data_IF_956537296016
#
_entry.id   IF_956537296016
#
_cell.length_a   1.000
_cell.length_b   1.000
_cell.length_c   1.000
_cell.angle_alpha   90.00
_cell.angle_beta   90.00
_cell.angle_gamma   90.00
#
_symmetry.space_group_name_H-M   'P 1'
#
loop_
_entity.id
_entity.type
_entity.pdbx_description
1 polymer ?
#
# COMPACT_ATOMS: atom_id res chain seq x y z
N UNK A 1 15.44 42.91 -4.99
CA UNK A 1 14.31 42.43 -4.14
C UNK A 1 13.40 41.21 -5.36
N UNK A 2 12.83 41.85 -6.14
CA UNK A 2 12.03 41.08 -6.99
C UNK A 2 12.31 40.12 -7.49
N UNK A 3 13.20 39.78 -7.51
CA UNK A 3 13.86 38.11 -8.32
C UNK A 3 13.83 36.71 -7.24
N UNK A 4 14.14 37.35 -5.65
CA UNK A 4 14.24 36.36 -4.86
C UNK A 4 12.90 35.87 -4.44
N UNK A 5 11.76 36.52 -4.62
CA UNK A 5 10.37 36.32 -4.33
C UNK A 5 10.01 35.40 -5.26
N UNK A 6 10.29 35.43 -6.80
CA UNK A 6 10.03 34.52 -8.13
C UNK A 6 10.35 33.41 -7.05
N UNK A 7 11.70 33.25 -6.86
CA UNK A 7 12.11 32.07 -6.65
C UNK A 7 11.96 31.53 -5.33
N UNK A 8 11.15 32.15 -4.24
CA UNK A 8 10.44 31.45 -3.04
C UNK A 8 9.02 31.10 -3.37
N UNK A 9 8.64 31.43 -4.44
CA UNK A 9 7.08 31.76 -4.84
C UNK A 9 7.33 30.08 -5.16
N UNK A 10 8.18 29.85 -6.47
CA UNK A 10 8.76 28.17 -7.39
C UNK A 10 8.63 27.23 -6.33
N UNK A 11 9.57 28.01 -5.05
CA UNK A 11 10.04 26.56 -3.97
C UNK A 11 8.80 26.24 -3.25
N UNK A 12 8.26 27.31 -3.06
CA UNK A 12 6.36 26.93 -2.14
C UNK A 12 5.54 25.93 -2.95
N UNK A 13 5.79 26.35 -4.33
CA UNK A 13 4.63 25.44 -5.28
C UNK A 13 5.56 24.32 -5.61
N UNK A 14 6.17 23.91 -5.05
CA UNK A 14 7.23 22.41 -5.39
C UNK A 14 6.96 21.32 -4.13
N UNK A 15 6.49 22.26 -3.24
CA UNK A 15 6.06 21.66 -1.93
C UNK A 15 3.97 21.20 -2.13
N UNK A 16 4.20 21.03 -3.10
CA UNK A 16 2.36 20.86 -3.60
C UNK A 16 1.99 19.35 -2.92
N UNK A 17 1.35 19.91 -2.04
CA UNK A 17 1.34 18.73 -1.06
C UNK A 17 0.68 17.16 -1.75
N UNK A 18 2.02 15.95 -1.44
CA UNK A 18 1.44 14.39 -1.90
C UNK A 18 -0.01 14.71 -0.58
N UNK A 19 -0.93 14.88 -1.39
CA UNK A 19 -2.29 14.52 -0.36
C UNK A 19 -2.00 13.00 -0.17
N UNK A 20 -1.43 12.31 0.62
CA UNK A 20 -1.96 11.09 1.65
C UNK A 20 -3.13 11.50 2.41
N UNK A 21 -3.86 10.45 1.79
CA UNK A 21 -4.91 10.53 3.42
C UNK A 21 -4.57 9.63 4.31
N UNK A 22 -3.85 10.51 5.38
CA UNK A 22 -3.71 10.40 6.72
C UNK A 22 -4.86 10.02 7.47
N UNK A 23 -4.86 9.17 8.22
CA UNK A 23 -5.61 9.15 9.94
C UNK A 23 -4.76 8.70 10.82
N UNK A 24 -5.11 8.87 11.88
CA UNK A 24 -4.66 8.13 13.23
C UNK A 24 -3.55 6.95 13.11
N UNK A 25 -4.81 5.90 12.46
CA UNK A 25 -4.71 4.47 12.14
C UNK A 25 -3.48 4.44 11.43
N UNK A 26 -3.18 5.37 10.25
CA UNK A 26 -2.41 4.92 9.19
C UNK A 26 -2.30 5.88 7.88
N UNK A 27 -1.71 5.07 6.94
CA UNK A 27 -1.80 5.74 5.12
C UNK A 27 -2.34 5.07 4.37
N UNK A 28 -2.43 5.26 2.86
CA UNK A 28 -2.95 4.50 1.91
C UNK A 28 -2.48 5.68 0.84
N UNK A 29 -0.99 4.52 -0.03
CA UNK A 29 -0.67 4.88 -1.38
C UNK A 29 -1.08 4.01 -2.30
N UNK A 30 -1.93 4.89 -3.49
CA UNK A 30 -2.23 4.18 -4.63
C UNK A 30 -1.57 4.26 -5.78
N UNK A 31 -1.52 2.75 -6.64
CA UNK A 31 -0.85 2.87 -7.85
C UNK A 31 -1.51 2.44 -8.96
N UNK A 32 -1.54 3.17 -9.75
CA UNK A 32 -2.25 2.09 -11.39
C UNK A 32 -1.36 1.66 -12.21
N UNK A 33 -0.69 0.68 -12.54
CA UNK A 33 0.44 0.10 -13.59
C UNK A 33 1.78 1.16 -13.17
N UNK A 34 1.87 0.56 -12.21
CA UNK A 34 3.53 1.10 -11.05
C UNK A 34 2.82 2.64 -10.88
N UNK A 35 2.80 3.13 -11.61
CA UNK A 35 2.32 5.25 -11.00
C UNK A 35 1.74 5.18 -10.27
N UNK A 36 2.22 6.35 -9.30
CA UNK A 36 1.31 6.57 -7.69
C UNK A 36 0.66 7.32 -8.50
N UNK A 37 -0.72 7.16 -8.01
CA UNK A 37 -1.81 8.32 -7.98
C UNK A 37 -2.19 9.44 -6.38
N UNK A 38 -1.35 10.45 -6.95
CA UNK A 38 -1.40 11.19 -5.59
C UNK A 38 -3.00 12.09 -5.20
N UNK A 39 -3.06 11.99 -3.94
CA UNK A 39 -4.19 12.12 -3.57
C UNK A 39 -5.49 11.95 -3.63
N UNK A 40 -6.57 12.47 -4.88
CA UNK A 40 -7.73 12.23 -5.07
C UNK A 40 -7.79 12.14 -6.43
N UNK A 41 -6.82 12.00 -7.09
CA UNK A 41 -6.15 11.22 -8.52
C UNK A 41 -7.05 9.92 -8.51
N UNK A 42 -7.92 9.71 -9.88
CA UNK A 42 -8.58 8.14 -10.40
C UNK A 42 -7.33 8.09 -11.77
N UNK A 43 -7.62 7.21 -11.95
CA UNK A 43 -6.66 6.38 -13.72
C UNK A 43 -8.11 6.42 -14.26
N UNK A 44 -7.77 6.87 -15.49
CA UNK A 44 -8.92 7.13 -16.41
C UNK A 44 -8.12 6.39 -17.79
N UNK A 45 -7.71 4.72 -17.62
CA UNK A 45 -7.78 3.97 -19.06
C UNK A 45 -9.12 3.62 -19.71
N UNK A 46 -8.55 3.95 -21.08
CA UNK A 46 -9.09 2.92 -22.02
C UNK A 46 -8.63 1.62 -22.41
N UNK A 47 -9.17 0.79 -21.81
CA UNK A 47 -9.30 -0.87 -22.15
C UNK A 47 -9.39 -1.42 -23.11
N UNK A 48 -8.40 -2.54 -23.54
CA UNK A 48 -9.30 -3.47 -24.20
C UNK A 48 -9.95 -4.54 -23.43
N UNK A 49 -10.99 -5.28 -24.07
CA UNK A 49 -11.74 -6.73 -23.52
C UNK A 49 -10.69 -7.80 -23.11
N UNK A 50 -10.03 -8.14 -21.92
CA UNK A 50 -9.51 -8.86 -21.77
C UNK A 50 -7.80 -8.35 -21.27
N UNK A 51 -7.72 -7.36 -21.50
CA UNK A 51 -6.61 -6.04 -21.13
C UNK A 51 -5.91 -6.28 -19.70
N UNK A 52 -4.74 -6.68 -19.80
CA UNK A 52 -4.29 -6.96 -18.16
C UNK A 52 -3.93 -5.43 -17.62
N UNK A 53 -4.38 -4.71 -16.26
CA UNK A 53 -3.99 -3.84 -15.46
C UNK A 53 -3.82 -3.86 -13.92
N UNK A 54 -2.74 -3.14 -13.83
CA UNK A 54 -2.65 -3.80 -12.25
C UNK A 54 -3.01 -2.02 -11.71
N UNK A 55 -3.82 -2.45 -10.84
CA UNK A 55 -3.84 -1.75 -9.00
C UNK A 55 -3.09 -2.38 -8.07
N UNK A 56 -1.90 -1.38 -7.09
CA UNK A 56 -1.30 -1.48 -6.28
C UNK A 56 -1.49 -0.88 -5.00
N UNK A 57 -1.89 -1.06 -3.79
CA UNK A 57 -2.27 -0.63 -2.91
C UNK A 57 -1.04 -0.33 -1.58
N UNK A 58 -0.85 0.37 -0.88
CA UNK A 58 0.19 0.64 0.02
C UNK A 58 -0.15 0.74 1.15
N UNK A 59 -0.16 0.45 2.08
CA UNK A 59 -1.35 0.72 3.38
C UNK A 59 0.19 0.51 4.63
N UNK A 60 -0.16 1.99 5.01
CA UNK A 60 1.23 2.21 5.86
C UNK A 60 0.35 2.29 7.75
N UNK A 61 0.32 0.61 8.56
CA UNK A 61 -0.12 1.18 9.82
C UNK A 61 0.54 1.57 10.41
N UNK A 62 -0.51 2.16 11.49
CA UNK A 62 0.81 2.69 12.63
C UNK A 62 0.28 1.81 14.28
N UNK A 63 -0.64 0.99 14.08
CA UNK A 63 -1.17 -0.10 15.13
C UNK A 63 -1.12 -0.83 15.09
N UNK A 64 -0.97 -2.50 15.82
CA UNK A 64 -1.77 -3.88 15.60
C UNK A 64 -3.22 -3.47 14.89
N UNK A 65 -3.32 -3.97 13.72
CA UNK A 65 -5.42 -3.73 13.62
C UNK A 65 -5.16 -5.06 12.86
N UNK A 66 -6.82 -5.44 13.04
CA UNK A 66 -7.72 -6.45 11.96
C UNK A 66 -7.84 -5.43 11.17
N UNK A 67 -8.06 -6.10 10.13
CA UNK A 67 -7.59 -5.40 8.56
C UNK A 67 -8.42 -5.93 7.81
N UNK A 68 -9.91 -5.78 7.13
CA UNK A 68 -10.13 -5.93 5.58
C UNK A 68 -10.11 -5.14 4.77
N UNK A 69 -9.86 -5.75 3.42
CA UNK A 69 -9.81 -5.14 2.13
C UNK A 69 -10.30 -5.70 1.07
N UNK A 70 -10.65 -5.24 -0.38
CA UNK A 70 -11.96 -5.91 -0.80
C UNK A 70 -11.48 -4.50 -2.18
N UNK A 71 -11.44 -5.78 -3.54
CA UNK A 71 -11.68 -4.71 -4.71
C UNK A 71 -12.92 -4.70 -5.21
N UNK A 72 -13.88 -3.70 -5.41
CA UNK A 72 -15.02 -4.14 -6.06
C UNK A 72 -15.51 -2.90 -7.66
N UNK A 73 -16.39 -2.99 -7.63
CA UNK A 73 -17.23 -1.71 -8.79
C UNK A 73 -18.89 -1.57 -8.33
N UNK A 74 -18.97 -0.60 -9.06
CA UNK A 74 -20.83 -0.18 -8.71
C UNK A 74 -21.78 -1.89 -9.07
N UNK A 75 -22.58 -2.12 -8.80
CA UNK A 75 -23.29 -2.92 -9.20
C UNK A 75 -23.18 -4.78 -8.67
N UNK A 76 -23.95 -5.50 -9.44
CA UNK A 76 -24.24 -6.96 -8.72
C UNK A 76 -23.19 -7.76 -9.87
N UNK A 77 -23.00 -7.50 -10.92
CA UNK A 77 -21.94 -8.26 -11.51
C UNK A 77 -20.64 -7.26 -11.50
N UNK A 78 -19.91 -8.52 -12.13
CA UNK A 78 -18.12 -8.47 -12.13
C UNK A 78 -17.77 -8.11 -13.37
N UNK A 79 -17.31 -6.38 -13.25
CA UNK A 79 -16.72 -5.92 -14.26
C UNK A 79 -15.21 -6.30 -14.71
N UNK A 80 -14.65 -6.94 -13.88
CA UNK A 80 -13.42 -7.51 -14.32
C UNK A 80 -13.28 -8.95 -13.53
N UNK A 81 -12.21 -9.77 -14.08
CA UNK A 81 -11.91 -10.86 -13.81
C UNK A 81 -10.41 -10.42 -13.20
N UNK A 82 -10.26 -10.96 -11.50
CA UNK A 82 -8.39 -11.14 -11.01
C UNK A 82 -7.99 -12.10 -11.99
N UNK A 83 -7.23 -11.47 -12.13
CA UNK A 83 -5.70 -12.68 -12.92
C UNK A 83 -4.92 -12.84 -11.53
N UNK A 84 -4.43 -12.13 -10.97
CA UNK A 84 -3.71 -12.50 -9.65
C UNK A 84 -3.78 -11.39 -8.81
N UNK A 85 -4.30 -11.52 -7.37
CA UNK A 85 -4.21 -10.87 -6.32
C UNK A 85 -4.82 -11.03 -4.81
N UNK A 86 -4.57 -10.45 -3.83
CA UNK A 86 -4.76 -10.82 -2.27
C UNK A 86 -6.48 -11.69 -2.27
N UNK A 87 -7.41 -11.62 -3.39
CA UNK A 87 -8.73 -12.40 -3.24
C UNK A 87 -9.36 -12.06 -4.51
N UNK A 88 -9.83 -12.66 -5.06
CA UNK A 88 -11.04 -12.21 -6.14
C UNK A 88 -11.90 -11.37 -6.06
N UNK A 89 -12.58 -10.46 -6.79
CA UNK A 89 -13.07 -9.64 -7.42
C UNK A 89 -14.67 -9.46 -6.64
N UNK A 90 -14.45 -8.44 -5.81
CA UNK A 90 -15.55 -8.26 -5.03
C UNK A 90 -15.95 -9.46 -3.33
N UNK A 91 -14.43 -10.15 -2.96
CA UNK A 91 -14.23 -11.24 -2.37
C UNK A 91 -13.53 -10.25 -1.11
N UNK A 92 -13.82 -10.18 0.22
CA UNK A 92 -12.84 -9.69 0.90
C UNK A 92 -12.25 -10.44 1.69
N UNK A 93 -10.85 -9.91 1.74
CA UNK A 93 -9.55 -10.28 2.12
C UNK A 93 -9.48 -9.62 3.71
N UNK A 94 -9.65 -10.70 4.92
CA UNK A 94 -9.66 -10.70 6.23
C UNK A 94 -7.93 -11.27 6.28
N UNK A 95 -7.34 -9.84 7.68
CA UNK A 95 -6.10 -10.10 8.67
C UNK A 95 -6.66 -10.13 10.00
N UNK A 96 -6.23 -11.43 10.79
CA UNK A 96 -6.85 -11.46 12.01
C UNK A 96 -5.96 -10.11 12.74
N UNK A 97 -4.79 -10.22 12.51
CA UNK A 97 -3.67 -8.96 13.11
C UNK A 97 -2.57 -8.71 12.32
N UNK A 98 -2.69 -7.74 12.12
CA UNK A 98 -1.21 -7.08 11.33
C UNK A 98 -0.56 -5.75 12.39
N UNK A 99 0.89 -6.36 12.64
CA UNK A 99 1.54 -5.20 13.45
C UNK A 99 1.68 -3.90 12.62
N UNK A 100 2.49 -2.93 13.35
CA UNK A 100 2.72 -1.49 13.00
C UNK A 100 3.75 -1.93 11.23
N UNK A 101 3.19 -1.17 10.54
CA UNK A 101 3.86 -1.29 9.02
C UNK A 101 3.74 -0.87 8.10
N UNK A 102 4.32 -1.19 7.07
CA UNK A 102 3.94 -0.68 5.53
C UNK A 102 3.60 -2.53 4.90
N UNK A 103 2.31 -3.00 4.68
CA UNK A 103 1.95 -3.86 3.85
C UNK A 103 1.59 -3.01 2.54
N UNK A 104 1.87 -3.97 1.42
CA UNK A 104 1.53 -4.26 -0.24
C UNK A 104 0.56 -4.76 -0.41
N UNK A 105 -0.45 -4.60 -1.22
CA UNK A 105 -1.76 -5.38 -1.78
C UNK A 105 -1.55 -4.67 -3.41
N UNK A 106 -1.45 -6.41 -4.41
CA UNK A 106 -1.60 -5.83 -5.64
C UNK A 106 -2.46 -6.83 -6.08
N UNK A 107 -3.35 -6.32 -7.13
CA UNK A 107 -4.48 -6.87 -8.11
C UNK A 107 -3.91 -6.78 -9.27
N UNK A 108 -4.06 -7.63 -10.51
CA UNK A 108 -3.83 -7.83 -11.87
C UNK A 108 -5.08 -8.20 -11.85
N UNK A 109 -5.91 -6.82 -13.10
CA UNK A 109 -7.08 -7.40 -13.37
C UNK A 109 -7.40 -7.15 -14.46
N UNK A 110 -8.68 -7.69 -15.63
CA UNK A 110 -8.73 -7.68 -16.90
C UNK A 110 -10.39 -7.41 -17.16
N UNK A 111 -10.67 -6.49 -17.96
CA UNK A 111 -12.08 -6.54 -18.46
C UNK A 111 -12.79 -7.54 -18.67
N UNK A 112 -14.30 -7.92 -18.56
CA UNK A 112 -14.66 -9.09 -19.29
C UNK A 112 -15.18 -8.33 -20.46
N UNK A 113 -16.06 -9.13 -21.30
CA UNK A 113 -16.72 -9.13 -22.33
C UNK A 113 -17.95 -8.44 -22.44
N UNK A 114 -18.47 -8.35 -21.29
CA UNK A 114 -19.80 -8.20 -21.07
C UNK A 114 -20.48 -6.79 -20.51
N UNK A 115 -18.83 -6.28 -20.87
CA UNK A 115 -18.81 -4.32 -19.91
C UNK A 115 -18.06 -3.76 -21.50
N UNK A 116 -18.53 -4.35 -22.90
CA UNK A 116 -17.89 -3.40 -24.01
C UNK A 116 -18.71 -2.24 -24.22
N UNK A 117 -17.87 -1.08 -24.30
CA UNK A 117 -18.57 -0.05 -24.52
C UNK A 117 -18.81 0.86 -23.38
N UNK A 118 -18.51 0.29 -21.87
CA UNK A 118 -19.27 0.77 -20.63
C UNK A 118 -18.34 1.32 -19.64
N UNK A 119 -18.32 2.20 -18.86
CA UNK A 119 -17.65 2.82 -18.05
C UNK A 119 -17.64 2.60 -16.60
N UNK A 120 -16.50 1.58 -16.04
CA UNK A 120 -17.05 0.70 -14.84
C UNK A 120 -15.57 1.19 -14.26
N UNK A 121 -16.07 1.64 -12.49
CA UNK A 121 -15.39 1.99 -11.83
C UNK A 121 -14.40 0.93 -10.64
N UNK A 122 -13.13 0.59 -10.80
CA UNK A 122 -12.61 -0.23 -9.73
C UNK A 122 -12.09 0.55 -8.62
N UNK A 123 -13.32 0.26 -7.44
CA UNK A 123 -12.98 1.04 -5.98
C UNK A 123 -12.12 -0.09 -5.54
N UNK A 124 -11.46 0.50 -4.25
CA UNK A 124 -10.98 -0.27 -3.19
C UNK A 124 -11.45 0.51 -2.17
N UNK A 125 -11.98 -0.76 -1.62
CA UNK A 125 -13.14 -0.55 -0.13
C UNK A 125 -11.91 -1.22 0.75
N UNK A 126 -11.82 -0.66 2.53
CA UNK A 126 -11.14 -0.82 3.43
C UNK A 126 -11.77 -1.15 4.77
N UNK A 127 -11.45 -1.78 5.69
CA UNK A 127 -11.82 -1.73 7.01
C UNK A 127 -10.88 -2.32 7.97
N UNK A 128 -10.70 -0.78 9.29
CA UNK A 128 -10.00 -1.29 9.98
C UNK A 128 -10.66 -1.46 11.43
N UNK A 129 -9.86 -2.60 12.48
CA UNK A 129 -10.43 -2.78 13.82
C UNK A 129 -8.88 -2.47 14.74
N UNK A 130 -9.07 -1.95 15.98
CA UNK A 130 -8.55 -1.94 17.06
C UNK A 130 -8.82 -3.98 17.47
N UNK A 131 -7.34 -4.26 18.30
CA UNK A 131 -6.71 -5.40 18.70
C UNK A 131 -8.32 -5.14 19.66
N UNK A 132 -8.76 -6.23 19.48
CA UNK A 132 -10.08 -6.87 20.66
C UNK A 132 -11.63 -6.58 20.54
N UNK A 133 -11.13 -5.12 19.07
CA UNK A 133 -12.61 -4.39 19.07
C UNK A 133 -13.19 -4.93 18.02
N UNK A 134 -14.84 -5.06 17.76
CA UNK A 134 -15.65 -5.38 16.76
C UNK A 134 -15.93 -4.55 16.27
N UNK A 135 -16.39 -2.83 16.40
CA UNK A 135 -16.26 -1.95 15.80
C UNK A 135 -15.40 -1.51 15.06
N UNK A 136 -15.42 -0.99 13.68
CA UNK A 136 -14.46 -0.59 12.97
C UNK A 136 -13.81 0.60 13.43
N UNK A 137 -12.62 0.99 13.55
CA UNK A 137 -11.69 2.25 13.97
C UNK A 137 -12.08 3.21 12.93
N UNK A 138 -11.75 2.48 11.70
CA UNK A 138 -11.68 3.41 10.14
C UNK A 138 -12.56 2.74 9.22
N UNK A 139 -13.07 2.98 8.35
CA UNK A 139 -13.64 2.52 7.44
C UNK A 139 -13.82 3.31 6.07
N UNK A 140 -13.68 3.08 4.81
CA UNK A 140 -13.71 3.65 3.26
C UNK A 140 -13.40 2.69 2.43
N UNK A 141 -13.49 3.85 1.18
CA UNK A 141 -13.87 3.19 0.01
C UNK A 141 -13.62 4.34 -1.09
N UNK A 142 -12.87 4.26 -2.19
CA UNK A 142 -12.84 5.30 -2.86
C UNK A 142 -12.29 4.72 -4.69
N UNK A 143 -12.31 5.15 -5.56
CA UNK A 143 -12.15 5.01 -6.59
C UNK A 143 -10.98 4.61 -7.35
N UNK A 144 -10.49 3.89 -7.29
CA UNK A 144 -8.74 3.74 -7.78
C UNK A 144 -8.09 4.00 -9.50
N UNK A 145 -9.43 3.33 -10.29
CA UNK A 145 -9.27 3.61 -11.44
C UNK A 145 -11.09 3.55 -12.07
N UNK A 146 -11.12 4.47 -13.25
CA UNK A 146 -12.30 4.82 -14.18
C UNK A 146 -12.33 4.35 -15.31
N UNK A 147 -12.59 3.04 -15.59
CA UNK A 147 -11.91 2.60 -17.03
C UNK A 147 -13.18 2.35 -18.25
N UNK A 148 -12.77 2.97 -19.29
CA UNK A 148 -13.55 2.73 -20.16
C UNK A 148 -13.28 1.17 -21.29
N UNK A 149 -14.24 0.33 -21.17
CA UNK A 149 -14.02 -0.77 -21.99
C UNK A 149 -14.45 -0.31 -23.74
N UNK A 150 -13.05 -0.92 -23.94
CA UNK A 150 -13.72 -0.43 -25.55
C UNK A 150 -14.12 -1.97 -26.02
N UNK A 151 -14.86 -1.94 -27.29
CA UNK A 151 -14.53 -3.02 -28.09
C UNK A 151 -13.56 -3.70 -28.68
N UNK A 152 -12.69 -3.20 -28.41
CA UNK A 152 -11.32 -4.19 -29.12
C UNK A 152 -11.30 -4.94 -28.01
N UNK A 153 -10.27 -6.31 -28.16
CA UNK A 153 -10.23 -7.45 -27.42
C UNK A 153 -8.78 -7.17 -28.04
N UNK A 154 -8.00 -7.46 -26.59
CA UNK A 154 -6.70 -7.91 -26.40
C UNK A 154 -6.02 -9.04 -26.57
N UNK A 155 -5.03 -8.97 -27.66
CA UNK A 155 -4.42 -9.68 -28.55
C UNK A 155 -2.78 -10.39 -27.91
N UNK A 156 -2.34 -9.80 -26.95
CA UNK A 156 -1.61 -9.94 -26.36
C UNK A 156 -1.38 -10.84 -25.35
N UNK A 157 -0.02 -11.51 -25.11
CA UNK A 157 0.00 -12.30 -23.51
C UNK A 157 -0.49 -12.16 -22.41
N UNK A 158 -1.15 -12.85 -21.41
CA UNK A 158 -1.23 -12.32 -20.24
C UNK A 158 -0.11 -12.59 -19.26
N UNK A 159 0.57 -11.68 -18.95
CA UNK A 159 1.53 -11.84 -18.00
C UNK A 159 1.22 -12.73 -16.96
N UNK A 160 2.36 -14.05 -17.28
CA UNK A 160 2.85 -14.83 -16.62
C UNK A 160 3.68 -14.45 -15.45
N UNK A 161 3.04 -14.59 -14.15
CA UNK A 161 4.38 -14.18 -13.01
C UNK A 161 4.85 -15.50 -12.54
N UNK A 162 5.76 -15.85 -12.29
CA UNK A 162 6.30 -16.45 -11.32
C UNK A 162 5.84 -16.24 -9.75
N UNK A 163 5.87 -17.50 -8.97
CA UNK A 163 5.14 -17.16 -7.56
C UNK A 163 6.08 -16.35 -6.87
N UNK A 164 5.97 -15.08 -6.42
CA UNK A 164 6.26 -14.15 -6.12
C UNK A 164 6.89 -14.74 -4.56
N UNK A 165 8.11 -14.60 -3.85
CA UNK A 165 8.31 -15.70 -2.92
C UNK A 165 7.55 -14.59 -1.54
N UNK A 166 6.22 -15.05 -0.86
CA UNK A 166 5.58 -14.10 0.07
C UNK A 166 6.86 -13.55 1.53
N UNK A 167 7.38 -12.70 1.03
CA UNK A 167 8.13 -11.91 2.33
C UNK A 167 7.74 -12.28 3.65
N UNK A 168 8.31 -13.51 4.00
CA UNK A 168 8.41 -13.93 5.75
C UNK A 168 8.92 -12.90 6.01
N UNK A 169 8.02 -12.03 7.40
CA UNK A 169 8.36 -11.18 8.05
C UNK A 169 9.36 -12.03 9.13
N UNK A 170 10.95 -11.04 9.18
CA UNK A 170 11.48 -12.66 9.79
C UNK A 170 11.30 -11.86 11.87
N UNK A 171 11.32 -13.38 12.08
CA UNK A 171 10.62 -13.86 13.00
C UNK A 171 11.36 -13.40 14.05
N UNK A 172 10.96 -12.94 15.18
CA UNK A 172 12.15 -12.07 16.30
C UNK A 172 12.26 -14.03 16.82
N UNK A 173 13.77 -13.57 17.59
CA UNK A 173 14.88 -14.04 18.01
C UNK A 173 14.54 -15.84 18.49
N UNK A 174 14.83 -16.83 17.52
CA UNK A 174 15.00 -18.03 18.15
C UNK A 174 16.58 -18.03 19.03
N UNK A 175 15.58 -18.39 20.76
CA UNK A 175 16.57 -18.64 21.81
C UNK A 175 17.86 -19.67 21.03
N UNK A 176 18.84 -19.29 21.07
CA UNK A 176 20.07 -19.76 20.87
C UNK A 176 20.63 -20.22 22.21
N UNK A 177 20.94 -21.21 22.26
CA UNK A 177 21.96 -22.13 23.37
C UNK A 177 23.18 -20.86 24.15
N UNK A 178 22.72 -20.58 25.23
CA UNK A 178 24.80 -20.00 25.65
C UNK A 178 25.77 -20.85 25.54
N UNK A 179 26.67 -20.71 24.91
CA UNK A 179 28.09 -20.73 25.27
C UNK A 179 28.57 -19.96 26.16
N UNK A 180 28.88 -20.67 27.30
CA UNK A 180 29.93 -19.89 28.77
C UNK A 180 31.35 -19.98 28.19
N UNK A 181 31.59 -18.54 28.07
CA UNK A 181 33.00 -18.15 27.74
C UNK A 181 33.55 -16.38 29.18
N UNK A 182 33.62 -16.92 30.49
CA UNK A 182 34.37 -16.25 31.15
C UNK A 182 35.04 -15.08 30.77
N UNK A 183 35.36 -13.66 30.60
CA UNK A 183 36.41 -13.08 30.57
C UNK A 183 36.20 -12.11 31.72
N UNK A 184 36.90 -12.20 32.57
CA UNK A 184 37.20 -11.56 33.63
C UNK A 184 37.22 -9.78 33.26
N UNK A 185 37.09 -8.50 33.47
CA UNK A 185 37.49 -7.92 34.22
C UNK A 185 38.74 -6.72 33.53
N UNK A 186 38.47 -5.55 32.49
CA UNK A 186 38.62 -4.18 32.56
C UNK A 186 37.05 -3.08 32.82
N UNK A 187 36.96 -2.84 33.99
CA UNK A 187 36.68 -1.25 34.56
C UNK A 187 37.74 -0.26 34.55
N UNK A 188 38.14 0.50 33.89
CA UNK A 188 38.45 1.56 34.33
C UNK A 188 39.31 2.37 33.38
N UNK A 189 38.76 3.31 32.37
CA UNK A 189 39.09 4.14 31.55
C UNK A 189 37.93 5.38 31.11
N UNK A 190 37.42 5.64 32.50
CA UNK A 190 35.81 6.75 32.09
C UNK A 190 36.23 7.72 33.45
N UNK A 191 37.33 8.24 34.00
CA UNK A 191 38.05 8.80 35.29
C UNK A 191 39.26 9.87 34.49
N UNK A 192 39.72 9.76 33.31
CA UNK A 192 40.79 10.88 33.15
C UNK A 192 39.76 12.06 31.84
N UNK A 193 38.64 12.16 32.44
CA UNK A 193 38.35 13.23 31.27
C UNK A 193 37.62 14.00 32.72
N UNK A 194 37.49 14.07 33.49
CA UNK A 194 37.24 15.28 34.68
C UNK A 194 38.27 15.68 35.11
N UNK A 195 39.18 15.21 35.27
CA UNK A 195 40.55 15.89 35.76
C UNK A 195 41.60 17.16 34.40
N UNK A 196 41.15 17.17 32.98
CA UNK A 196 41.27 17.93 32.66
C UNK A 196 41.06 19.38 32.25
N UNK A 197 39.43 18.90 32.68
CA UNK A 197 39.08 20.63 32.60
C UNK A 197 38.43 21.45 33.77
N UNK A 198 39.65 21.44 34.51
CA UNK A 198 39.88 22.25 35.99
C UNK A 198 41.20 22.66 35.87
N UNK A 199 42.10 23.21 34.94
CA UNK A 199 42.89 24.44 35.36
C UNK A 199 43.39 25.18 34.16
#
# INVERSE_FOLDING_TARGET
MKMKVIIFVFFVMFLANVVSASSTYGSIDTYYNDKLLPGEEIAKPILKVGEPFKIKVVMTLNQTSRLFIEVNSIGSESPYEVVEGPSKFSEKKHFESLDPGVYTFEWILKANEGWEGWSMPVNFWYQLHEKGEDEPAVKGEFTVAYCTISNEHYKGEIPIFEERPVSETESSPTSASTPAFTLAGTISILVLAFAIFRR
#
